data_IF_302872271791
#
_entry.id   IF_302872271791
#
_cell.length_a   1.000
_cell.length_b   1.000
_cell.length_c   1.000
_cell.angle_alpha   90.00
_cell.angle_beta   90.00
_cell.angle_gamma   90.00
#
_symmetry.space_group_name_H-M   'P 1'
#
loop_
_entity.id
_entity.type
_entity.pdbx_description
1 polymer ?
#
# COMPACT_ATOMS: atom_id res chain seq x y z
N UNK A 1 5.94 9.33 -19.39
CA UNK A 1 5.78 8.71 -18.03
C UNK A 1 5.85 7.80 -17.43
N UNK A 2 6.18 6.42 -18.22
CA UNK A 2 6.75 5.03 -17.83
C UNK A 2 8.45 5.61 -17.59
N UNK A 3 9.01 6.05 -18.58
CA UNK A 3 10.62 6.54 -18.47
C UNK A 3 10.43 7.28 -17.12
N UNK A 4 10.27 8.14 -17.05
CA UNK A 4 9.74 9.12 -15.70
C UNK A 4 10.33 8.24 -14.44
N UNK A 5 9.60 7.33 -14.17
CA UNK A 5 9.06 6.51 -13.03
C UNK A 5 9.72 5.18 -12.69
N UNK A 6 10.55 4.49 -14.49
CA UNK A 6 11.52 4.14 -14.86
C UNK A 6 10.74 2.25 -14.62
N UNK A 7 9.13 2.67 -14.91
CA UNK A 7 8.23 1.45 -15.15
C UNK A 7 7.65 0.81 -16.35
N UNK A 8 7.84 -0.04 -16.15
CA UNK A 8 6.89 -0.78 -17.17
C UNK A 8 5.52 -0.81 -17.93
N UNK A 9 4.76 -0.77 -18.87
CA UNK A 9 3.58 -0.33 -18.93
C UNK A 9 2.13 -1.32 -17.94
N UNK A 10 2.99 -1.91 -17.92
CA UNK A 10 1.99 -2.87 -17.25
C UNK A 10 2.22 -2.46 -16.00
N UNK A 11 3.42 -2.57 -14.97
CA UNK A 11 3.23 -1.86 -13.37
C UNK A 11 2.73 -0.42 -13.77
N UNK A 12 2.75 0.45 -14.39
CA UNK A 12 2.32 2.26 -14.79
C UNK A 12 0.84 2.01 -14.56
N UNK A 13 0.76 0.75 -15.23
CA UNK A 13 -1.07 0.87 -15.11
C UNK A 13 -1.75 0.51 -13.75
N UNK A 14 -0.58 -0.81 -12.77
CA UNK A 14 -1.08 -0.97 -11.62
C UNK A 14 -0.59 0.34 -10.92
N UNK A 15 0.49 1.12 -10.68
CA UNK A 15 0.85 2.57 -9.86
C UNK A 15 -0.89 2.62 -9.85
N UNK A 16 -1.12 3.33 -11.29
CA UNK A 16 -2.78 4.30 -11.52
C UNK A 16 -3.81 3.87 -10.99
N UNK A 17 -3.99 2.07 -10.97
CA UNK A 17 -5.19 1.69 -10.16
C UNK A 17 -4.76 2.11 -8.67
N UNK A 18 -3.35 1.85 -8.00
CA UNK A 18 -3.39 2.12 -6.62
C UNK A 18 -3.81 3.71 -6.74
N UNK A 19 -3.33 4.17 -7.24
CA UNK A 19 -3.53 6.13 -7.19
C UNK A 19 -4.98 6.56 -6.78
N UNK A 20 -6.10 5.59 -7.75
CA UNK A 20 -7.18 5.97 -8.29
C UNK A 20 -7.96 5.21 -6.96
N UNK A 21 -7.05 4.27 -6.44
CA UNK A 21 -7.95 3.45 -5.13
C UNK A 21 -7.88 4.03 -3.79
N UNK A 22 -6.56 5.08 -3.82
CA UNK A 22 -6.15 5.85 -2.49
C UNK A 22 -7.05 7.13 -3.31
N UNK A 23 -7.06 7.68 -4.10
CA UNK A 23 -8.27 8.58 -4.19
C UNK A 23 -9.85 8.39 -3.84
N UNK A 24 -10.16 6.95 -3.98
CA UNK A 24 -11.65 6.26 -4.02
C UNK A 24 -12.10 6.70 -2.27
N UNK A 25 -10.51 5.69 -1.35
CA UNK A 25 -10.28 6.20 0.05
C UNK A 25 -10.23 7.16 0.80
N UNK A 26 -10.43 8.62 0.04
CA UNK A 26 -9.52 9.74 0.42
C UNK A 26 -8.44 9.96 0.81
N UNK A 27 -7.42 9.00 0.87
CA UNK A 27 -5.79 9.02 1.16
C UNK A 27 -4.95 10.39 0.44
N UNK A 28 -5.24 10.91 -1.02
CA UNK A 28 -5.37 11.61 -1.93
C UNK A 28 -6.63 12.46 -2.57
N UNK A 29 -6.14 13.41 -2.92
CA UNK A 29 -7.21 14.41 -3.37
C UNK A 29 -7.55 13.68 -5.30
N UNK A 30 -6.03 14.19 -5.18
CA UNK A 30 -5.96 13.69 -7.07
C UNK A 30 -5.29 13.24 -7.47
N UNK A 31 -5.36 12.00 -8.15
CA UNK A 31 -4.45 10.86 -8.73
C UNK A 31 -4.04 10.81 -10.01
N UNK A 32 -3.44 12.62 -10.35
CA UNK A 32 -3.26 12.63 -11.78
C UNK A 32 -1.77 12.92 -11.37
N UNK A 33 -1.20 12.23 -12.45
CA UNK A 33 0.43 12.90 -12.52
C UNK A 33 1.02 13.97 -12.16
N UNK A 34 0.32 15.21 -12.58
CA UNK A 34 0.86 16.12 -11.77
C UNK A 34 0.78 16.87 -10.59
N UNK A 35 -0.50 16.32 -9.73
CA UNK A 35 -1.09 15.86 -8.61
C UNK A 35 0.15 15.12 -7.89
N UNK A 36 0.46 13.78 -8.07
CA UNK A 36 1.79 12.72 -7.94
C UNK A 36 3.19 13.96 -7.82
N UNK A 37 3.28 14.77 -8.70
CA UNK A 37 4.39 14.84 -8.88
C UNK A 37 4.81 16.63 -7.95
N UNK A 38 3.83 17.07 -7.50
CA UNK A 38 3.09 18.73 -6.72
C UNK A 38 3.49 18.06 -5.26
N UNK A 39 3.10 16.66 -4.74
CA UNK A 39 3.32 16.00 -3.69
C UNK A 39 4.47 15.35 -3.19
N UNK A 40 5.37 15.24 -4.21
CA UNK A 40 6.65 14.74 -4.39
C UNK A 40 7.45 15.98 -3.97
N UNK A 41 7.15 17.62 -5.00
CA UNK A 41 7.55 18.13 -4.53
C UNK A 41 8.15 19.23 -3.33
N UNK A 42 6.23 19.01 -2.15
CA UNK A 42 5.91 19.22 -1.56
C UNK A 42 6.65 18.32 -0.15
N UNK A 43 6.85 17.27 -0.22
CA UNK A 43 7.43 16.34 0.51
C UNK A 43 9.11 16.62 0.32
N UNK A 44 9.73 16.98 -0.33
CA UNK A 44 11.15 17.38 -0.48
C UNK A 44 11.09 18.73 0.07
N UNK A 45 10.79 19.76 -0.52
CA UNK A 45 10.42 20.91 0.70
C UNK A 45 10.87 20.37 1.97
N UNK A 46 9.79 19.84 2.55
CA UNK A 46 9.70 19.36 4.14
C UNK A 46 10.64 18.96 4.55
N UNK A 47 11.35 17.94 3.66
CA UNK A 47 12.52 17.67 4.08
C UNK A 47 13.88 18.56 4.37
N UNK A 48 14.01 19.59 3.21
CA UNK A 48 15.02 20.59 3.15
C UNK A 48 14.97 21.39 4.65
N UNK A 49 13.84 22.10 4.62
CA UNK A 49 13.09 22.53 5.83
C UNK A 49 13.75 22.31 7.13
N UNK A 50 12.97 20.70 7.46
CA UNK A 50 13.43 19.88 9.08
C UNK A 50 14.97 19.80 8.84
N UNK A 51 15.74 19.86 7.93
CA UNK A 51 17.36 19.68 7.95
C UNK A 51 17.63 21.14 8.28
N UNK A 52 17.26 22.34 7.45
CA UNK A 52 17.75 23.68 7.65
C UNK A 52 17.31 23.72 9.17
N UNK A 53 16.72 23.47 9.64
CA UNK A 53 16.11 23.65 11.21
C UNK A 53 16.68 22.83 12.44
N UNK A 54 17.49 21.82 11.76
CA UNK A 54 18.11 21.17 12.63
C UNK A 54 17.85 19.95 13.15
N UNK A 55 16.31 19.65 12.55
CA UNK A 55 15.42 18.53 13.40
C UNK A 55 16.01 17.52 12.91
N UNK A 56 15.59 16.19 13.27
CA UNK A 56 15.85 14.77 12.89
C UNK A 56 15.53 14.53 11.67
N UNK A 57 15.91 13.95 10.66
CA UNK A 57 15.52 13.48 9.20
C UNK A 57 15.94 12.28 9.50
N UNK A 58 14.61 11.18 9.07
CA UNK A 58 15.05 9.85 9.51
C UNK A 58 14.83 8.91 7.92
N UNK A 59 15.40 8.30 7.25
CA UNK A 59 15.70 7.88 5.87
C UNK A 59 16.08 8.44 5.06
N UNK A 60 15.67 9.04 3.62
CA UNK A 60 16.16 9.56 2.33
C UNK A 60 15.99 10.82 2.66
N UNK A 61 16.88 11.39 2.57
CA UNK A 61 16.89 13.02 2.17
C UNK A 61 16.45 13.96 0.99
N UNK A 62 16.37 13.30 0.09
CA UNK A 62 15.90 13.21 -1.19
C UNK A 62 15.03 11.96 -2.04
N UNK A 63 13.68 12.61 -2.58
CA UNK A 63 12.99 11.48 -2.90
C UNK A 63 12.72 11.54 -4.69
N UNK A 64 13.55 10.98 -5.66
CA UNK A 64 13.19 10.97 -7.14
C UNK A 64 12.04 10.49 -7.62
N UNK A 65 11.34 10.94 -8.48
CA UNK A 65 10.47 10.28 -8.98
C UNK A 65 9.79 8.79 -8.80
N UNK A 66 10.92 7.92 -9.26
CA UNK A 66 10.64 6.82 -8.96
C UNK A 66 10.23 5.93 -7.27
N UNK A 67 11.34 6.55 -6.73
CA UNK A 67 11.47 6.39 -4.74
C UNK A 67 10.14 7.63 -4.24
N UNK A 68 9.64 8.11 -4.85
CA UNK A 68 8.58 8.82 -4.04
C UNK A 68 7.08 7.89 -4.58
N UNK A 69 6.89 7.37 -5.87
CA UNK A 69 5.98 6.85 -6.26
C UNK A 69 6.23 4.99 -5.39
N UNK A 70 7.16 5.04 -5.26
CA UNK A 70 7.08 3.72 -4.49
C UNK A 70 6.59 4.12 -3.03
N UNK A 71 6.97 4.73 -2.69
CA UNK A 71 6.85 5.64 -1.20
C UNK A 71 4.99 5.75 -0.77
N UNK A 72 4.72 6.44 -1.88
CA UNK A 72 3.14 7.12 -1.83
C UNK A 72 2.24 5.31 -2.32
N UNK A 73 2.53 4.51 -3.17
CA UNK A 73 2.15 3.23 -3.25
C UNK A 73 2.37 2.15 -1.71
N UNK A 74 3.27 2.33 -1.48
CA UNK A 74 3.69 1.41 -0.05
C UNK A 74 2.42 2.04 1.20
N UNK A 75 2.60 3.56 1.18
CA UNK A 75 1.77 3.77 2.10
C UNK A 75 0.14 3.42 1.92
N UNK A 76 0.07 3.87 0.65
CA UNK A 76 -1.36 3.68 0.39
C UNK A 76 -2.40 2.06 0.95
N UNK A 77 -0.89 0.78 0.87
CA UNK A 77 -1.56 -0.33 0.92
C UNK A 77 -1.07 -0.28 2.45
N UNK A 78 -0.62 0.06 3.29
CA UNK A 78 0.01 -0.04 4.73
C UNK A 78 -1.48 0.86 5.50
N UNK A 79 -1.82 1.93 4.98
CA UNK A 79 -3.13 2.50 5.46
C UNK A 79 -4.36 1.66 5.51
N UNK A 80 -4.19 1.03 4.56
CA UNK A 80 -5.33 0.03 4.33
C UNK A 80 -5.23 -1.37 5.23
N UNK A 81 -4.38 -2.02 5.11
CA UNK A 81 -3.74 -3.70 5.95
C UNK A 81 -3.69 -2.93 7.46
N UNK A 82 -3.50 -2.00 8.44
CA UNK A 82 -3.44 -1.07 9.19
C UNK A 82 -3.89 -0.31 9.42
N UNK A 83 -5.30 -0.25 8.96
CA UNK A 83 -6.28 1.52 8.72
C UNK A 83 -6.47 2.33 9.77
N UNK A 84 -5.66 3.13 8.83
CA UNK A 84 -5.67 4.65 9.21
C UNK A 84 -7.31 4.86 9.87
N UNK A 85 -6.94 6.23 10.95
CA UNK A 85 -8.17 6.63 11.07
C UNK A 85 -9.37 6.76 10.15
N UNK A 86 -9.08 7.54 8.93
CA UNK A 86 -9.54 7.74 7.80
C UNK A 86 -10.29 6.92 7.16
N UNK A 87 -9.84 5.39 6.84
CA UNK A 87 -9.87 3.96 6.73
C UNK A 87 -11.04 3.19 7.69
N UNK A 88 -10.88 3.37 8.67
CA UNK A 88 -11.59 2.76 9.46
C UNK A 88 -12.95 3.64 9.16
N UNK A 89 -13.32 5.03 9.50
CA UNK A 89 -14.60 5.51 9.29
C UNK A 89 -15.26 5.73 8.08
N UNK A 90 -14.46 4.98 7.16
CA UNK A 90 -15.23 4.67 5.73
C UNK A 90 -15.89 3.25 5.94
N UNK A 91 -15.56 2.60 7.34
CA UNK A 91 -16.42 1.11 7.19
C UNK A 91 -15.75 0.12 6.00
N UNK A 92 -14.62 0.38 5.17
CA UNK A 92 -14.41 0.06 4.00
C UNK A 92 -13.17 -1.64 4.32
N UNK A 93 -12.64 -1.27 5.87
CA UNK A 93 -11.47 -2.26 6.54
C UNK A 93 -12.61 -3.14 6.56
N UNK A 94 -11.85 -4.36 5.59
CA UNK A 94 -12.78 -6.01 6.31
C UNK A 94 -12.31 -6.29 7.69
N UNK A 95 -13.07 -6.85 8.27
CA UNK A 95 -13.43 -7.41 9.35
C UNK A 95 -13.49 -9.14 8.90
N UNK A 96 -12.25 -10.14 9.43
CA UNK A 96 -12.14 -11.23 9.73
C UNK A 96 -12.70 -12.14 10.66
N UNK A 97 -13.74 -13.31 10.48
CA UNK A 97 -13.92 -14.05 11.62
C UNK A 97 -12.62 -14.87 12.14
N UNK A 98 -12.74 -15.78 13.26
CA UNK A 98 -11.81 -16.49 13.46
C UNK A 98 -11.63 -17.80 12.83
N UNK A 99 -12.80 -18.19 11.89
CA UNK A 99 -13.10 -19.53 11.03
C UNK A 99 -12.71 -18.95 9.68
N UNK A 100 -12.86 -17.86 9.45
CA UNK A 100 -12.20 -17.09 8.10
C UNK A 100 -10.43 -17.20 7.95
N UNK A 101 -9.61 -16.70 9.25
CA UNK A 101 -8.47 -16.76 9.29
C UNK A 101 -7.79 -18.17 9.63
N UNK A 102 -8.67 -18.61 10.29
CA UNK A 102 -7.97 -20.31 10.54
C UNK A 102 -8.27 -20.81 9.30
N UNK A 103 -9.21 -20.78 8.46
CA UNK A 103 -9.29 -21.41 7.11
C UNK A 103 -8.16 -21.13 6.38
N UNK A 104 -7.57 -19.52 6.32
CA UNK A 104 -6.91 -19.41 5.11
C UNK A 104 -5.15 -19.67 6.10
N UNK A 105 -5.41 -19.95 6.96
CA UNK A 105 -3.85 -20.32 7.66
C UNK A 105 -3.87 -21.90 7.53
N UNK A 106 -4.96 -22.66 7.34
CA UNK A 106 -4.84 -24.05 6.95
C UNK A 106 -4.38 -24.21 5.56
N UNK A 107 -5.08 -23.18 4.47
CA UNK A 107 -4.69 -23.02 3.03
C UNK A 107 -3.25 -22.74 2.53
N UNK A 108 -2.88 -21.75 3.41
CA UNK A 108 -1.10 -21.51 3.30
C UNK A 108 -0.35 -22.20 4.27
N UNK A 109 -0.10 -23.41 4.60
CA UNK A 109 0.98 -24.01 5.33
C UNK A 109 2.34 -24.14 4.84
N UNK A 110 3.06 -23.35 3.73
CA UNK A 110 4.16 -23.14 3.58
C UNK A 110 4.44 -21.69 4.12
N UNK A 111 3.61 -20.94 4.13
CA UNK A 111 3.91 -19.41 4.75
C UNK A 111 4.38 -19.14 6.30
N UNK A 112 3.98 -20.86 7.28
CA UNK A 112 4.17 -20.88 8.64
C UNK A 112 5.30 -21.80 8.81
N UNK A 113 5.97 -22.36 7.98
CA UNK A 113 7.09 -22.98 7.98
C UNK A 113 8.02 -22.90 8.08
N UNK A 114 8.65 -22.86 9.58
CA UNK A 114 10.20 -22.72 9.95
C UNK A 114 11.02 -23.64 9.27
N UNK A 115 12.30 -23.44 9.66
CA UNK A 115 13.35 -24.39 8.94
C UNK A 115 13.07 -25.68 10.10
N UNK A 116 13.49 -26.66 9.94
CA UNK A 116 13.63 -27.83 10.23
C UNK A 116 11.89 -28.75 10.51
N UNK A 117 10.93 -28.28 9.41
CA UNK A 117 10.00 -29.23 9.46
C UNK A 117 9.04 -28.13 10.68
N UNK A 118 9.13 -27.25 11.61
CA UNK A 118 8.52 -26.38 12.70
C UNK A 118 7.78 -25.49 11.80
N UNK A 119 6.64 -25.51 12.51
CA UNK A 119 5.42 -24.19 11.94
C UNK A 119 5.11 -23.39 13.34
N UNK A 120 4.96 -21.74 12.93
CA UNK A 120 4.59 -21.05 13.48
C UNK A 120 2.65 -21.38 13.83
N UNK A 121 2.69 -21.63 15.20
CA UNK A 121 1.08 -22.09 15.21
C UNK A 121 0.31 -20.64 15.26
N UNK A 122 -1.54 -21.32 15.13
CA UNK A 122 -2.70 -20.14 14.01
C UNK A 122 -2.25 -18.83 15.27
N UNK A 123 -2.54 -19.14 16.54
CA UNK A 123 -2.49 -18.09 17.69
C UNK A 123 -0.81 -16.97 17.15
N UNK A 124 0.29 -17.43 17.03
CA UNK A 124 1.44 -16.66 16.99
C UNK A 124 1.24 -15.96 15.40
N UNK A 125 0.17 -16.59 14.69
CA UNK A 125 0.56 -15.71 13.41
C UNK A 125 -1.39 -14.98 13.06
N UNK A 126 -1.83 -14.91 13.90
CA UNK A 126 -3.38 -14.31 13.62
C UNK A 126 -3.16 -12.96 13.22
N UNK A 127 -2.41 -12.38 14.11
CA UNK A 127 -2.33 -10.73 13.15
C UNK A 127 -1.81 -10.98 11.97
N UNK A 128 -0.40 -11.39 11.46
CA UNK A 128 -0.03 -11.84 9.99
C UNK A 128 -0.89 -12.02 9.30
N UNK A 129 -1.64 -13.62 9.73
CA UNK A 129 -2.94 -13.57 8.57
C UNK A 129 -4.13 -12.36 8.78
N UNK A 130 -4.19 -11.78 9.26
CA UNK A 130 -5.10 -10.67 9.00
C UNK A 130 -4.56 -9.75 8.19
N UNK A 131 -3.05 -9.02 8.58
CA UNK A 131 -2.84 -8.11 7.59
C UNK A 131 -2.60 -8.78 5.85
N UNK A 132 -2.53 -10.16 6.29
CA UNK A 132 -2.39 -10.97 4.72
C UNK A 132 -3.88 -10.85 3.74
N UNK A 133 -4.40 -10.89 4.32
CA UNK A 133 -6.10 -11.02 4.48
C UNK A 133 -6.69 -9.61 3.81
N UNK A 134 -6.21 -8.73 4.40
CA UNK A 134 -6.28 -7.60 3.62
C UNK A 134 -5.46 -6.84 3.43
N UNK A 135 -4.14 -7.71 2.63
CA UNK A 135 -3.53 -7.12 1.29
C UNK A 135 -4.07 -7.51 0.78
N UNK A 136 -4.40 -8.96 -0.03
CA UNK A 136 -5.45 -9.39 -0.86
C UNK A 136 -6.78 -8.40 -1.33
N UNK A 137 -7.67 -8.58 0.15
CA UNK A 137 -8.60 -7.40 -0.36
C UNK A 137 -8.01 -5.74 -0.96
N UNK A 138 -7.15 -5.42 -0.46
CA UNK A 138 -6.41 -4.00 -1.19
C UNK A 138 -5.96 -4.46 -2.77
N UNK A 139 -5.52 -5.88 -3.12
CA UNK A 139 -4.97 -6.30 -4.70
C UNK A 139 -6.37 -6.35 -5.12
N UNK A 140 -7.09 -6.65 -5.14
CA UNK A 140 -8.40 -7.24 -5.59
C UNK A 140 -9.04 -5.83 -6.06
N UNK A 141 -9.42 -4.82 -4.89
CA UNK A 141 -9.82 -3.66 -5.12
C UNK A 141 -9.46 -2.73 -6.39
N UNK A 142 -7.78 -3.02 -6.34
CA UNK A 142 -6.64 -2.18 -7.29
C UNK A 142 -7.10 -3.23 -8.89
N UNK A 143 -7.31 -4.66 -8.74
CA UNK A 143 -7.71 -5.09 -10.10
C UNK A 143 -8.68 -4.80 -10.76
N UNK A 144 -10.35 -4.68 -9.85
CA UNK A 144 -11.06 -4.32 -10.45
C UNK A 144 -11.17 -2.58 -11.00
N UNK A 145 -10.78 -1.68 -10.50
CA UNK A 145 -10.26 -0.69 -10.96
C UNK A 145 -9.85 -0.60 -12.17
N UNK A 146 -8.86 -1.65 -12.52
CA UNK A 146 -8.18 -1.75 -13.50
C UNK A 146 -9.40 -2.35 -14.59
N UNK A 147 -10.13 -3.60 -14.22
CA UNK A 147 -11.02 -3.84 -15.31
C UNK A 147 -12.58 -3.03 -15.47
N UNK A 148 -12.60 -1.67 -14.25
CA UNK A 148 -13.21 -0.71 -15.00
C UNK A 148 -12.52 0.01 -16.06
N UNK A 149 -11.27 0.50 -15.53
CA UNK A 149 -10.83 1.13 -16.75
C UNK A 149 -10.55 1.07 -18.45
N UNK A 150 -10.83 -0.67 -18.29
CA UNK A 150 -10.46 -1.48 -19.54
C UNK A 150 -11.28 -1.30 -20.52
N UNK A 151 -12.77 -1.24 -19.59
CA UNK A 151 -14.00 -1.47 -20.37
C UNK A 151 -14.77 -0.09 -20.62
N UNK A 152 -14.12 1.04 -20.58
CA UNK A 152 -14.13 2.27 -20.85
C UNK A 152 -13.64 2.72 -22.09
#
# INVERSE_FOLDING_TARGET
MERTYCLTLPEWRYAQGCLALAKRLGLIDDDSPAALEKRRAAKNAEISRREAEGAPVYGTRYFSAPAYLQYELTRFKLDFVEPCEKIRALGVCPTFTDEQTRAWYDANPDLFTRYFGDSFSYEESRLIIEKRMREEVYDNLVQDILRESADR
#
